data_IF_504013131435
#
_entry.id   IF_504013131435
#
_cell.length_a   1.000
_cell.length_b   1.000
_cell.length_c   1.000
_cell.angle_alpha   90.00
_cell.angle_beta   90.00
_cell.angle_gamma   90.00
#
_symmetry.space_group_name_H-M   'P 1'
#
loop_
_entity.id
_entity.type
_entity.pdbx_description
1 polymer ?
#
# COMPACT_ATOMS: atom_id res chain seq x y z
N UNK A 1 11.05 2.08 -7.55
CA UNK A 1 9.43 2.40 -8.49
C UNK A 1 9.30 3.42 -9.18
N UNK A 2 8.67 3.75 -10.68
CA UNK A 2 8.25 5.13 -10.91
C UNK A 2 7.02 4.65 -11.00
N UNK A 3 5.99 6.12 -10.56
CA UNK A 3 4.28 5.99 -10.64
C UNK A 3 4.52 7.11 -11.36
N UNK A 4 3.84 7.26 -12.96
CA UNK A 4 3.66 8.30 -13.55
C UNK A 4 2.02 8.45 -13.70
N UNK A 5 1.07 9.54 -13.68
CA UNK A 5 -0.04 9.83 -14.37
C UNK A 5 0.16 10.42 -15.63
N UNK A 6 -1.12 10.26 -16.76
CA UNK A 6 -1.03 11.27 -17.64
C UNK A 6 -2.46 11.59 -18.12
N UNK A 7 -2.91 13.16 -17.81
CA UNK A 7 -4.00 13.74 -18.37
C UNK A 7 -5.19 12.92 -17.56
N UNK A 8 -5.13 12.47 -16.15
CA UNK A 8 -6.33 11.87 -15.35
C UNK A 8 -7.13 12.19 -15.49
N UNK A 9 -8.31 12.16 -15.63
CA UNK A 9 -9.76 12.63 -15.90
C UNK A 9 -10.68 11.81 -15.32
N UNK A 10 -11.60 12.22 -14.49
CA UNK A 10 -12.47 11.56 -13.65
C UNK A 10 -13.93 12.12 -13.30
N UNK A 11 -14.97 12.38 -13.67
CA UNK A 11 -15.93 12.58 -13.80
C UNK A 11 -17.52 11.52 -12.70
N UNK A 12 -18.13 12.53 -11.79
CA UNK A 12 -19.45 11.98 -11.29
C UNK A 12 -20.15 12.65 -11.85
N UNK A 13 -21.64 12.05 -12.80
CA UNK A 13 -23.02 12.37 -12.53
C UNK A 13 -22.71 14.02 -12.76
N UNK A 14 -22.40 14.20 -14.16
CA UNK A 14 -22.14 15.24 -14.55
C UNK A 14 -21.08 16.77 -13.90
N UNK A 15 -20.06 15.95 -12.72
CA UNK A 15 -19.42 17.04 -12.08
C UNK A 15 -17.87 16.38 -12.41
N UNK A 16 -16.56 17.05 -13.18
CA UNK A 16 -15.85 16.30 -13.25
C UNK A 16 -15.32 16.93 -11.95
N UNK A 17 -14.52 15.93 -11.08
CA UNK A 17 -13.65 15.75 -10.13
C UNK A 17 -12.00 16.34 -10.65
N UNK A 18 -11.35 15.28 -10.91
CA UNK A 18 -9.79 15.31 -12.18
C UNK A 18 -10.20 16.25 -13.22
N UNK A 19 -9.19 17.07 -13.52
CA UNK A 19 -9.37 17.74 -14.94
C UNK A 19 -8.37 17.73 -15.17
N UNK A 20 -7.82 16.21 -16.18
CA UNK A 20 -6.19 16.27 -16.64
C UNK A 20 -4.80 15.92 -15.96
N UNK A 21 -4.87 15.14 -14.06
CA UNK A 21 -3.72 15.27 -13.95
C UNK A 21 -2.81 14.30 -14.02
N UNK A 22 -1.50 15.47 -14.13
CA UNK A 22 -0.34 14.50 -14.68
C UNK A 22 0.67 14.65 -13.32
N UNK A 23 1.60 13.72 -13.37
CA UNK A 23 2.54 13.64 -12.49
C UNK A 23 3.33 12.68 -12.39
N UNK A 24 4.67 12.20 -11.72
CA UNK A 24 5.54 11.86 -11.54
C UNK A 24 6.35 11.49 -10.93
N UNK A 25 6.03 10.48 -10.00
CA UNK A 25 7.44 9.87 -8.96
C UNK A 25 8.45 9.63 -9.36
N UNK A 26 9.42 10.04 -8.56
CA UNK A 26 11.10 9.19 -9.03
C UNK A 26 11.60 8.11 -8.16
N UNK A 27 11.81 6.85 -8.45
CA UNK A 27 12.42 5.92 -7.42
C UNK A 27 12.75 6.58 -5.88
N UNK A 28 12.37 5.72 -5.07
CA UNK A 28 13.03 5.87 -3.59
C UNK A 28 13.06 7.25 -2.99
N UNK A 29 11.37 7.87 -3.41
CA UNK A 29 10.70 9.16 -3.40
C UNK A 29 9.78 8.94 -2.45
N UNK A 30 9.73 9.92 -1.71
CA UNK A 30 8.03 10.17 -0.64
C UNK A 30 7.52 11.35 -1.27
N UNK A 31 6.26 10.97 -1.87
CA UNK A 31 5.44 11.91 -2.53
C UNK A 31 3.90 12.42 -2.17
N UNK A 32 3.92 13.98 -1.38
CA UNK A 32 2.93 14.09 -0.50
C UNK A 32 1.83 14.70 -1.77
N UNK A 33 0.59 14.31 -1.38
CA UNK A 33 -0.52 14.81 -2.36
C UNK A 33 -1.76 16.06 -1.26
N UNK A 34 -1.10 17.02 -1.46
CA UNK A 34 -1.68 18.09 -0.85
C UNK A 34 -3.02 18.74 -0.98
N UNK A 35 -3.90 19.05 -0.08
CA UNK A 35 -5.26 20.18 -0.78
C UNK A 35 -6.45 19.76 -0.17
N UNK A 36 -7.35 20.69 -0.01
CA UNK A 36 -8.82 20.69 1.31
C UNK A 36 -9.73 19.73 0.78
N UNK A 37 -10.78 19.32 1.79
CA UNK A 37 -11.46 18.40 1.30
C UNK A 37 -12.13 18.37 -0.57
N UNK A 38 -12.66 17.53 -0.67
CA UNK A 38 -13.51 17.64 -1.99
C UNK A 38 -12.43 17.69 -3.20
N UNK A 39 -11.16 18.04 -3.04
CA UNK A 39 -10.06 18.26 -4.34
C UNK A 39 -9.72 17.49 -5.05
N UNK A 40 -10.11 16.18 -4.64
CA UNK A 40 -9.96 15.06 -5.61
C UNK A 40 -8.48 13.85 -5.28
N UNK A 41 -8.09 14.43 -4.02
CA UNK A 41 -7.22 13.80 -3.44
C UNK A 41 -6.99 12.04 -3.63
N UNK A 42 -7.88 11.23 -3.00
CA UNK A 42 -8.62 10.32 -2.93
C UNK A 42 -9.18 10.17 -3.82
N UNK A 43 -9.23 10.11 -4.83
CA UNK A 43 -10.01 10.09 -6.55
C UNK A 43 -8.82 9.76 -7.17
N UNK A 44 -7.68 10.56 -6.74
CA UNK A 44 -6.61 10.30 -7.72
C UNK A 44 -6.12 9.31 -7.54
N UNK A 45 -5.59 9.18 -5.75
CA UNK A 45 -5.53 8.08 -5.38
C UNK A 45 -5.87 6.69 -5.80
N UNK A 46 -7.37 6.64 -5.96
CA UNK A 46 -8.16 5.47 -6.25
C UNK A 46 -7.93 4.82 -7.74
N UNK A 47 -7.53 5.54 -8.39
CA UNK A 47 -7.05 5.62 -9.92
C UNK A 47 -5.79 4.98 -9.70
N UNK A 48 -4.41 5.76 -9.06
CA UNK A 48 -3.47 5.01 -8.61
C UNK A 48 -3.66 3.77 -8.32
N UNK A 49 -4.06 3.17 -7.48
CA UNK A 49 -4.39 2.19 -6.91
C UNK A 49 -5.38 1.39 -7.44
N UNK A 50 -5.96 1.48 -8.72
CA UNK A 50 -6.78 0.34 -9.68
C UNK A 50 -7.88 0.48 -9.04
N UNK A 51 -8.84 0.98 -7.53
CA UNK A 51 -10.16 1.04 -7.64
C UNK A 51 -10.77 1.55 -8.49
N UNK A 52 -10.74 2.67 -8.96
CA UNK A 52 -11.41 3.52 -10.43
C UNK A 52 -10.52 3.97 -11.12
N UNK A 53 -10.80 3.31 -12.40
CA UNK A 53 -10.29 3.72 -13.71
C UNK A 53 -10.73 4.97 -14.30
N UNK A 54 -9.60 5.35 -14.23
CA UNK A 54 -10.24 7.23 -15.08
C UNK A 54 -11.11 6.78 -16.33
N UNK A 55 -11.61 8.04 -16.59
CA UNK A 55 -12.81 8.42 -18.34
C UNK A 55 -11.78 8.67 -18.76
N UNK A 56 -10.45 9.71 -18.63
CA UNK A 56 -9.59 9.20 -19.50
C UNK A 56 -8.17 9.69 -19.20
N UNK A 57 -6.78 9.53 -19.99
CA UNK A 57 -5.49 9.26 -19.39
C UNK A 57 -5.68 7.96 -18.86
N UNK A 58 -4.02 7.94 -18.17
CA UNK A 58 -3.40 6.45 -17.85
C UNK A 58 -2.86 6.86 -16.57
N UNK A 59 -2.52 5.46 -16.07
CA UNK A 59 -1.70 5.26 -15.01
C UNK A 59 -0.20 4.77 -15.55
N UNK A 60 0.80 4.85 -14.94
CA UNK A 60 2.13 3.77 -15.42
C UNK A 60 2.72 3.48 -13.80
N UNK A 61 2.97 2.19 -13.83
CA UNK A 61 4.29 1.60 -13.41
C UNK A 61 5.06 1.18 -13.80
N UNK A 62 6.51 1.73 -13.32
CA UNK A 62 7.48 1.80 -14.49
C UNK A 62 7.69 1.80 -16.05
N UNK A 63 6.54 2.67 -16.59
CA UNK A 63 6.60 2.71 -17.87
C UNK A 63 5.55 1.69 -18.46
N UNK A 64 5.12 0.93 -17.47
CA UNK A 64 3.68 -0.17 -18.03
C UNK A 64 2.43 0.41 -17.53
N UNK A 65 1.35 0.44 -18.29
CA UNK A 65 0.31 1.17 -18.30
C UNK A 65 -0.29 0.07 -17.24
N UNK A 66 -0.95 0.41 -15.98
CA UNK A 66 -1.33 0.08 -14.99
C UNK A 66 -2.69 -1.27 -14.88
N UNK A 67 -3.33 -0.46 -16.08
CA UNK A 67 -4.83 -1.14 -16.50
C UNK A 67 -4.51 -2.23 -17.59
N UNK A 68 -3.15 -2.39 -17.76
CA UNK A 68 -2.64 -3.47 -19.09
C UNK A 68 -2.07 -4.47 -18.44
N UNK A 69 -1.17 -4.25 -17.03
CA UNK A 69 -1.35 -5.23 -16.23
C UNK A 69 -2.34 -6.22 -15.50
N UNK A 70 -1.92 -7.76 -15.04
CA UNK A 70 -2.69 -8.67 -14.59
C UNK A 70 -2.94 -7.53 -12.88
N UNK A 71 -4.06 -7.78 -12.26
CA UNK A 71 -4.19 -7.19 -11.01
C UNK A 71 -3.37 -7.76 -9.73
N UNK A 72 -2.77 -9.11 -10.09
CA UNK A 72 -1.55 -9.98 -9.61
C UNK A 72 -0.57 -8.90 -9.68
N UNK A 73 0.00 -8.90 -10.95
CA UNK A 73 1.47 -8.05 -11.54
C UNK A 73 1.67 -6.62 -10.69
N UNK A 74 0.29 -5.99 -10.47
CA UNK A 74 0.49 -4.51 -10.03
C UNK A 74 0.22 -5.09 -8.55
N UNK A 75 -0.32 -5.92 -7.68
CA UNK A 75 -0.05 -5.85 -6.74
C UNK A 75 1.11 -6.54 -5.76
N UNK A 76 1.90 -7.12 -6.92
CA UNK A 76 3.47 -7.16 -6.60
C UNK A 76 4.18 -6.08 -6.58
N UNK A 77 3.67 -4.86 -7.41
CA UNK A 77 4.90 -3.48 -7.49
C UNK A 77 4.52 -2.93 -6.52
N UNK A 78 3.14 -3.01 -6.01
CA UNK A 78 2.50 -1.78 -5.16
C UNK A 78 1.56 -2.03 -4.23
N UNK A 79 1.81 -1.81 -2.96
CA UNK A 79 0.57 -2.02 -1.64
C UNK A 79 0.26 -1.39 -1.30
N UNK A 80 -1.77 -1.10 -0.75
CA UNK A 80 -1.90 0.08 -0.26
C UNK A 80 -2.86 -0.31 0.98
N UNK A 81 -2.25 0.86 1.58
CA UNK A 81 -3.10 1.16 3.10
C UNK A 81 -4.40 2.13 3.07
N UNK A 82 -5.44 1.55 2.47
CA UNK A 82 -6.75 2.58 2.27
C UNK A 82 -7.08 3.03 3.84
N UNK A 83 -7.96 4.11 3.64
CA UNK A 83 -8.43 4.85 5.18
C UNK A 83 -9.77 3.85 5.50
N UNK A 84 -10.12 3.32 4.98
CA UNK A 84 -11.56 2.31 6.20
C UNK A 84 -10.72 0.84 5.43
N UNK A 85 -10.80 0.17 6.52
CA UNK A 85 -10.70 -1.48 6.76
C UNK A 85 -11.30 -2.14 7.43
N UNK A 86 -12.47 -2.19 7.18
CA UNK A 86 -13.64 -2.89 8.14
C UNK A 86 -13.21 -4.61 7.69
N UNK A 87 -12.86 -5.38 8.98
CA UNK A 87 -12.64 -6.62 8.92
C UNK A 87 -13.72 -6.81 9.68
N UNK A 88 -15.07 -7.89 9.67
CA UNK A 88 -15.66 -8.34 10.26
C UNK A 88 -15.37 -9.87 10.50
N UNK A 89 -14.16 -10.29 10.06
CA UNK A 89 -13.94 -11.36 10.23
C UNK A 89 -12.42 -11.86 11.76
N UNK A 90 -12.99 -13.24 12.19
CA UNK A 90 -12.17 -13.84 13.86
C UNK A 90 -11.08 -13.83 13.39
N UNK A 91 -10.05 -13.36 12.02
CA UNK A 91 -8.96 -13.83 12.33
C UNK A 91 -7.76 -13.46 12.75
N UNK A 92 -6.79 -14.19 13.32
CA UNK A 92 -5.74 -13.71 14.14
C UNK A 92 -4.77 -12.49 13.53
N UNK A 93 -4.15 -11.42 14.30
CA UNK A 93 -3.39 -10.59 13.71
C UNK A 93 -2.59 -10.97 12.97
N UNK A 94 -1.59 -12.28 12.97
CA UNK A 94 -0.91 -13.18 11.90
C UNK A 94 -1.60 -13.32 10.79
N UNK A 95 -2.96 -13.38 10.30
CA UNK A 95 -3.66 -14.22 9.19
C UNK A 95 -3.82 -12.98 8.40
N UNK A 96 -4.03 -11.74 9.40
CA UNK A 96 -4.71 -10.58 8.46
C UNK A 96 -3.44 -10.10 7.69
N UNK A 97 -2.12 -10.46 8.57
CA UNK A 97 -0.62 -10.36 8.05
C UNK A 97 -0.37 -11.01 6.70
N UNK A 98 -0.53 -12.57 7.22
CA UNK A 98 -0.38 -13.13 5.91
C UNK A 98 -0.95 -12.82 4.89
N UNK A 99 -2.11 -12.41 5.08
CA UNK A 99 -2.99 -11.86 3.65
C UNK A 99 -1.73 -11.36 2.71
N UNK A 100 -0.98 -10.52 3.29
CA UNK A 100 -0.44 -9.56 2.68
C UNK A 100 0.81 -10.51 1.23
N UNK A 101 0.74 -11.95 1.79
CA UNK A 101 1.70 -12.73 0.63
C UNK A 101 1.07 -13.24 -0.38
N UNK A 102 -0.56 -12.73 -0.22
CA UNK A 102 -1.20 -13.45 -1.53
C UNK A 102 -1.11 -13.30 -2.78
N UNK A 103 -0.24 -12.18 -3.18
CA UNK A 103 -0.49 -11.86 -4.44
C UNK A 103 1.35 -12.86 -5.41
N UNK A 104 1.96 -13.14 -3.72
CA UNK A 104 3.06 -13.84 -4.25
C UNK A 104 3.21 -15.52 -4.32
N UNK A 105 1.60 -15.73 -4.36
CA UNK A 105 1.54 -17.80 -4.32
C UNK A 105 0.54 -17.42 -5.52
N UNK A 106 0.75 -18.77 -5.57
CA UNK A 106 -0.11 -19.66 -7.24
C UNK A 106 -1.27 -19.66 -6.30
N UNK A 107 -2.60 -20.61 -7.68
CA UNK A 107 -3.92 -20.67 -7.00
C UNK A 107 -3.99 -22.02 -5.92
N UNK A 108 -4.10 -22.01 -4.81
CA UNK A 108 -3.83 -22.81 -3.94
C UNK A 108 -2.91 -23.56 -3.15
N UNK A 109 -1.77 -22.53 -3.50
CA UNK A 109 -0.50 -22.45 -2.50
C UNK A 109 -0.50 -22.38 -1.62
N UNK A 110 -0.78 -22.85 -0.31
CA UNK A 110 -0.08 -23.13 1.04
C UNK A 110 1.04 -21.87 1.18
N UNK A 111 1.04 -21.47 2.55
CA UNK A 111 1.47 -20.62 3.03
C UNK A 111 3.17 -21.82 3.74
N UNK A 112 3.87 -21.13 3.55
CA UNK A 112 5.51 -21.43 3.69
C UNK A 112 5.84 -21.41 4.52
N UNK A 113 7.41 -21.52 5.19
CA UNK A 113 7.84 -20.95 6.39
C UNK A 113 8.67 -19.62 6.32
N UNK A 114 8.95 -19.46 4.81
CA UNK A 114 9.39 -17.65 4.22
C UNK A 114 8.10 -16.88 4.66
N UNK A 115 7.01 -17.29 4.03
CA UNK A 115 5.86 -16.60 4.46
C UNK A 115 5.92 -16.23 5.96
N UNK A 116 5.59 -17.04 6.76
CA UNK A 116 5.49 -17.31 8.10
C UNK A 116 7.09 -15.87 8.46
N UNK A 117 8.02 -16.20 8.06
CA UNK A 117 9.28 -15.36 8.80
C UNK A 117 9.00 -13.82 7.88
N UNK A 118 8.60 -13.77 7.23
CA UNK A 118 8.38 -12.46 6.45
C UNK A 118 6.90 -11.91 7.51
N UNK A 119 6.14 -12.71 7.80
CA UNK A 119 5.25 -11.88 8.30
C UNK A 119 5.48 -11.40 10.10
N UNK A 120 6.56 -12.24 10.27
CA UNK A 120 6.46 -12.27 11.87
C UNK A 120 8.07 -11.02 11.26
N UNK A 121 8.64 -10.97 11.01
CA UNK A 121 9.34 -9.22 10.26
C UNK A 121 9.00 -8.25 10.99
N UNK A 122 7.35 -8.20 9.59
CA UNK A 122 6.84 -7.43 9.33
C UNK A 122 6.29 -6.74 10.97
N UNK A 123 5.21 -7.77 11.66
CA UNK A 123 5.01 -7.82 13.01
C UNK A 123 5.96 -7.22 13.60
N UNK A 124 6.75 -7.37 14.17
CA UNK A 124 8.18 -7.05 14.74
C UNK A 124 8.41 -5.61 14.63
N UNK A 125 8.57 -4.96 12.79
CA UNK A 125 8.88 -3.59 12.54
C UNK A 125 7.58 -2.63 12.92
N UNK A 126 6.58 -3.17 13.66
CA UNK A 126 5.57 -2.45 13.67
C UNK A 126 5.05 -2.53 15.48
N UNK A 127 5.99 -3.31 16.08
CA UNK A 127 6.01 -3.15 17.50
C UNK A 127 4.60 -4.53 17.58
N UNK A 128 4.24 -5.37 16.96
CA UNK A 128 2.95 -5.87 17.34
C UNK A 128 3.11 -7.85 17.25
N UNK A 129 4.67 -7.88 17.21
CA UNK A 129 4.68 -9.70 17.52
C UNK A 129 3.99 -9.79 18.73
N UNK A 130 3.99 -9.53 20.12
CA UNK A 130 3.51 -10.25 20.94
C UNK A 130 1.49 -9.90 20.81
N UNK A 131 0.94 -9.52 19.93
CA UNK A 131 -0.19 -9.80 19.41
C UNK A 131 -0.61 -10.33 17.85
N UNK A 132 0.40 -11.46 17.61
CA UNK A 132 0.04 -11.98 16.64
C UNK A 132 -0.68 -12.90 16.53
N UNK A 133 -1.43 -13.93 17.66
CA UNK A 133 -2.07 -14.80 17.72
C UNK A 133 -3.40 -14.09 18.35
N UNK A 134 -3.52 -12.92 18.59
CA UNK A 134 -4.60 -12.30 19.52
C UNK A 134 -5.65 -12.08 17.92
N UNK A 135 -7.20 -12.15 18.49
CA UNK A 135 -8.06 -11.89 17.49
C UNK A 135 -8.11 -10.04 17.07
N UNK A 136 -8.51 -9.92 15.60
CA UNK A 136 -7.94 -8.75 14.63
C UNK A 136 -8.79 -7.55 15.66
N UNK A 137 -10.63 -8.40 15.81
CA UNK A 137 -11.36 -7.93 15.97
C UNK A 137 -11.02 -6.76 17.60
N UNK A 138 -10.77 -7.47 18.17
CA UNK A 138 -10.37 -7.20 19.38
C UNK A 138 -8.83 -6.19 20.51
N UNK A 139 -8.12 -5.86 18.66
CA UNK A 139 -7.52 -4.63 19.36
C UNK A 139 -7.95 -3.21 18.60
N UNK A 140 -7.56 -2.68 19.74
CA UNK A 140 -8.13 -0.89 19.26
C UNK A 140 -7.56 -0.31 17.90
N UNK A 141 -8.39 1.06 17.25
CA UNK A 141 -7.92 1.34 16.12
C UNK A 141 -6.14 1.84 15.54
N UNK A 142 -5.63 1.86 16.89
CA UNK A 142 -4.24 2.40 16.74
C UNK A 142 -3.47 1.52 16.18
N UNK A 143 -3.79 0.24 16.92
CA UNK A 143 -3.35 -1.24 16.66
C UNK A 143 -3.57 -1.89 15.13
N UNK A 144 -5.03 -1.94 15.29
CA UNK A 144 -5.16 -2.61 13.80
C UNK A 144 -4.81 -1.40 12.79
N UNK A 145 -4.91 -0.52 13.02
CA UNK A 145 -4.04 0.25 11.91
C UNK A 145 -2.41 -0.35 11.48
N UNK A 146 -2.05 -0.66 12.95
CA UNK A 146 -0.31 -1.34 12.75
C UNK A 146 -0.10 -2.35 12.13
N UNK A 147 -1.33 -3.32 12.20
CA UNK A 147 -1.59 -4.68 11.68
C UNK A 147 -1.73 -4.56 10.05
N UNK A 148 -2.57 -3.72 9.92
CA UNK A 148 -3.06 -3.42 8.53
C UNK A 148 -1.63 -2.81 8.00
N UNK A 149 -0.62 -2.14 8.60
CA UNK A 149 0.49 -1.80 7.59
C UNK A 149 1.59 -2.75 8.00
N UNK A 150 1.58 -3.53 8.63
CA UNK A 150 2.27 -4.69 8.39
C UNK A 150 1.83 -5.45 7.57
N UNK A 151 0.36 -5.94 7.01
CA UNK A 151 0.32 -6.47 5.93
C UNK A 151 0.65 -5.96 4.35
N UNK A 152 0.68 -4.63 4.52
CA UNK A 152 1.55 -3.93 3.42
C UNK A 152 2.83 -4.27 3.31
N UNK A 153 3.77 -4.42 4.26
CA UNK A 153 5.21 -4.64 4.31
C UNK A 153 5.20 -5.75 4.21
N UNK A 154 4.46 -6.95 4.59
CA UNK A 154 4.23 -8.08 4.54
C UNK A 154 4.66 -8.49 3.04
N UNK A 155 3.80 -7.66 1.93
CA UNK A 155 3.35 -7.95 0.64
C UNK A 155 4.96 -7.76 0.07
N UNK A 156 6.04 -6.64 0.56
CA UNK A 156 6.88 -6.41 -0.30
C UNK A 156 7.13 -6.03 -1.15
N UNK A 157 6.52 -4.67 -1.61
CA UNK A 157 6.56 -4.12 -2.87
C UNK A 157 7.59 -3.40 -2.85
N UNK A 158 7.43 -2.13 -4.50
CA UNK A 158 8.48 -1.75 -4.36
C UNK A 158 7.78 0.21 -4.47
N UNK A 159 6.27 -0.02 -4.12
CA UNK A 159 5.47 1.02 -3.68
C UNK A 159 4.76 1.00 -2.43
N UNK A 160 4.70 1.69 -1.48
CA UNK A 160 3.33 1.81 -0.60
C UNK A 160 2.89 3.34 -1.09
N UNK A 161 0.83 3.06 -0.86
CA UNK A 161 0.46 4.12 -1.31
C UNK A 161 -0.47 4.37 0.01
N UNK A 162 -0.45 5.63 0.90
CA UNK A 162 -1.47 5.73 2.08
C UNK A 162 -2.45 6.59 1.48
N UNK A 163 -3.45 6.19 1.96
CA UNK A 163 -4.61 7.05 1.83
C UNK A 163 -5.22 7.61 2.86
N UNK A 164 -5.25 8.92 3.48
CA UNK A 164 -5.52 9.18 5.07
C UNK A 164 -4.86 8.06 6.20
N UNK A 165 -3.60 8.44 6.19
CA UNK A 165 -2.41 7.42 7.04
C UNK A 165 -2.88 7.82 8.73
N UNK A 166 -3.49 9.70 8.51
CA UNK A 166 -3.38 10.42 9.96
C UNK A 166 -4.25 10.15 10.56
N UNK A 167 -5.50 9.98 10.40
CA UNK A 167 -6.71 9.58 11.13
C UNK A 167 -5.94 8.36 12.59
N UNK A 168 -4.94 7.42 12.82
CA UNK A 168 -5.23 7.00 13.68
C UNK A 168 -3.45 6.01 13.99
N UNK A 169 -2.55 7.01 13.24
CA UNK A 169 -1.38 6.85 13.47
C UNK A 169 -0.20 7.77 14.00
N UNK A 170 0.19 7.74 15.28
CA UNK A 170 1.03 8.53 15.85
C UNK A 170 2.58 8.66 14.27
N UNK A 171 2.41 10.11 14.57
CA UNK A 171 3.52 10.65 14.20
C UNK A 171 4.64 9.95 14.35
N UNK A 172 5.25 9.36 15.11
CA UNK A 172 6.08 8.12 15.26
C UNK A 172 6.07 7.45 14.16
N UNK A 173 4.86 6.56 14.16
CA UNK A 173 4.82 5.19 13.09
C UNK A 173 4.65 5.87 11.64
N UNK A 174 4.52 7.30 11.51
CA UNK A 174 4.53 7.59 10.38
C UNK A 174 5.66 8.23 9.86
N UNK A 175 6.31 8.31 10.65
CA UNK A 175 8.19 9.10 10.20
C UNK A 175 9.16 7.59 10.46
N UNK A 176 8.70 6.32 10.76
CA UNK A 176 9.19 5.51 10.88
C UNK A 176 8.91 4.71 9.55
N UNK A 177 7.82 4.46 8.80
CA UNK A 177 7.40 4.33 7.30
C UNK A 177 8.37 5.26 6.72
N UNK A 178 8.37 6.26 6.45
CA UNK A 178 9.01 7.42 5.22
C UNK A 178 10.28 6.81 5.28
N UNK A 179 11.08 6.64 6.76
CA UNK A 179 12.34 6.00 7.28
C UNK A 179 12.86 4.70 6.03
N UNK A 180 11.80 3.33 6.48
CA UNK A 180 11.88 2.64 5.78
C UNK A 180 11.78 2.14 4.59
N UNK A 181 11.03 3.40 3.50
CA UNK A 181 10.89 3.26 2.17
C UNK A 181 11.83 3.88 1.56
N UNK A 182 12.43 5.43 2.21
CA UNK A 182 13.51 5.92 1.44
C UNK A 182 15.11 5.63 2.34
N UNK A 183 15.15 4.81 3.49
CA UNK A 183 16.19 4.05 3.52
C UNK A 183 16.95 2.80 2.49
N UNK A 184 18.10 3.00 2.01
CA UNK A 184 18.86 2.03 1.46
C UNK A 184 18.81 0.50 2.20
N UNK A 185 17.53 -0.41 1.17
CA UNK A 185 17.40 -1.52 1.35
C UNK A 185 18.87 -2.27 1.82
N UNK A 186 18.99 -3.44 2.65
CA UNK A 186 19.82 -3.67 3.24
C UNK A 186 20.24 -4.80 1.84
N UNK A 187 19.63 -5.21 0.69
CA UNK A 187 18.87 -5.85 -0.04
C UNK A 187 19.50 -5.11 -1.36
N UNK A 188 20.00 -4.13 -1.36
CA UNK A 188 20.57 -3.41 -2.13
C UNK A 188 22.08 -4.02 -2.85
N UNK A 189 22.03 -4.83 -4.04
CA UNK A 189 23.94 -5.69 -3.65
C UNK A 189 25.07 -3.85 -3.89
N UNK A 190 25.59 -4.03 -2.40
CA UNK A 190 26.66 -3.31 -2.07
C UNK A 190 27.53 -3.27 -3.78
N UNK A 191 27.77 -2.73 -4.36
CA UNK A 191 28.66 -2.15 -5.26
C UNK A 191 30.04 -1.69 -4.98
N UNK A 192 30.56 -3.23 -4.94
CA UNK A 192 31.85 -2.81 -4.15
C UNK A 192 32.84 -2.21 -5.36
N UNK A 193 33.47 -1.27 -4.59
CA UNK A 193 34.59 -0.36 -5.25
C UNK A 193 35.99 -1.15 -5.35
#
# INVERSE_FOLDING_TARGET
>A
MKITTENIQVGFHARQILKGISMESKDKELVGIIGPNGSGKSTLLKCIYRILKPDAGAVYLDGEELHSMSVRSSAKKMAVVAQHNYYNFDFTVREVVLMGRAPHKKTLERDNAKDYQIVDEALKTVQMEAFADRTFSTLSGGEQQRVILARALAQQTSALILDEPTNHLDITHQIMLCLLYTSPSPRDPKTSR
#
